data_IF_915141820680
#
_entry.id   IF_915141820680
#
_cell.length_a   1.000
_cell.length_b   1.000
_cell.length_c   1.000
_cell.angle_alpha   90.00
_cell.angle_beta   90.00
_cell.angle_gamma   90.00
#
_symmetry.space_group_name_H-M   'P 1'
#
loop_
_entity.id
_entity.type
_entity.pdbx_description
1 polymer ?
#
# COMPACT_ATOMS: atom_id res chain seq x y z
N UNK A 1 -11.53 -29.67 -9.14
CA UNK A 1 -11.47 -29.51 -7.03
C UNK A 1 -10.30 -28.90 -7.32
N UNK A 2 -10.50 -27.55 -6.81
CA UNK A 2 -9.44 -26.58 -6.82
C UNK A 2 -9.84 -25.67 -5.50
N UNK A 3 -9.58 -26.69 -3.98
CA UNK A 3 -9.24 -26.22 -3.19
C UNK A 3 -7.94 -25.44 -2.88
N UNK A 4 -8.24 -24.90 -1.50
CA UNK A 4 -6.79 -24.38 -0.88
C UNK A 4 -5.97 -25.86 -0.84
N UNK A 5 -6.30 -27.01 -0.40
CA UNK A 5 -5.42 -27.96 -0.46
C UNK A 5 -4.35 -27.59 -1.95
N UNK A 6 -4.48 -27.26 -2.76
CA UNK A 6 -3.58 -27.21 -4.06
C UNK A 6 -2.58 -25.84 -3.62
N UNK A 7 -2.68 -24.84 -2.64
CA UNK A 7 -2.34 -23.52 -2.44
C UNK A 7 -1.04 -24.14 -0.92
N UNK A 8 -1.72 -25.22 -0.20
CA UNK A 8 -1.67 -25.44 1.10
C UNK A 8 -0.52 -26.79 1.59
N UNK A 9 -1.54 -27.57 0.38
CA UNK A 9 -0.82 -29.06 0.63
C UNK A 9 0.60 -29.25 -0.58
N UNK A 10 0.62 -28.63 -1.97
CA UNK A 10 1.40 -28.47 -2.97
C UNK A 10 2.77 -27.99 -3.04
N UNK A 11 2.33 -26.73 -1.55
CA UNK A 11 3.63 -26.30 -1.32
C UNK A 11 3.59 -26.35 0.08
N UNK A 12 4.60 -26.97 0.32
CA UNK A 12 5.11 -27.85 1.63
C UNK A 12 4.89 -26.26 2.62
N UNK A 13 4.21 -26.41 3.72
CA UNK A 13 4.18 -25.36 4.65
C UNK A 13 5.28 -24.83 4.71
N UNK A 14 6.10 -24.67 3.92
CA UNK A 14 7.68 -24.04 4.23
C UNK A 14 7.20 -22.70 3.57
N UNK A 15 6.93 -23.04 2.29
CA UNK A 15 6.76 -22.02 0.53
C UNK A 15 6.19 -20.95 0.53
N UNK A 16 5.33 -20.69 1.43
CA UNK A 16 4.18 -19.22 1.32
C UNK A 16 4.11 -18.36 2.65
N UNK A 17 5.03 -18.60 3.70
CA UNK A 17 5.03 -18.06 4.80
C UNK A 17 6.28 -16.78 4.44
N UNK A 18 6.56 -15.72 5.45
CA UNK A 18 7.46 -15.06 5.40
C UNK A 18 8.73 -15.30 5.46
N UNK A 19 9.19 -16.31 6.37
CA UNK A 19 10.54 -16.87 6.24
C UNK A 19 10.08 -18.30 6.66
N UNK A 20 11.27 -19.57 6.07
CA UNK A 20 11.50 -20.71 6.47
C UNK A 20 12.91 -20.42 7.51
N UNK A 21 12.71 -20.56 8.73
CA UNK A 21 13.63 -20.34 9.52
C UNK A 21 13.52 -21.28 10.92
N UNK A 22 14.18 -22.13 10.75
CA UNK A 22 14.01 -23.26 12.00
C UNK A 22 15.06 -22.74 12.55
N UNK A 23 15.65 -22.07 12.70
CA UNK A 23 16.67 -21.79 13.89
C UNK A 23 16.27 -20.31 14.94
N UNK A 24 15.31 -19.43 14.57
CA UNK A 24 14.67 -18.58 15.65
C UNK A 24 13.34 -18.95 15.76
N UNK A 25 12.48 -18.46 17.27
CA UNK A 25 11.58 -18.33 17.40
C UNK A 25 10.33 -17.75 16.49
N UNK A 26 9.56 -18.24 16.12
CA UNK A 26 8.77 -18.00 14.88
C UNK A 26 7.59 -16.95 15.32
N UNK A 27 7.68 -15.47 15.22
CA UNK A 27 6.96 -14.50 15.55
C UNK A 27 6.14 -14.72 14.81
N UNK A 28 6.16 -13.72 13.59
CA UNK A 28 4.87 -13.72 12.48
C UNK A 28 5.18 -14.25 11.78
N UNK A 29 6.35 -14.52 11.14
CA UNK A 29 7.11 -14.75 9.81
C UNK A 29 6.57 -16.22 9.38
N UNK A 30 5.95 -16.59 9.84
CA UNK A 30 5.32 -17.95 9.34
C UNK A 30 3.58 -18.04 9.42
N UNK A 31 3.42 -16.17 8.84
CA UNK A 31 1.92 -15.51 8.13
C UNK A 31 2.44 -15.49 7.04
N UNK A 32 1.00 -15.59 5.98
CA UNK A 32 1.23 -14.97 4.97
C UNK A 32 1.08 -13.32 5.04
N UNK A 33 2.06 -12.75 4.66
CA UNK A 33 2.10 -11.02 4.65
C UNK A 33 0.92 -10.73 2.80
N UNK A 34 0.12 -9.59 3.10
CA UNK A 34 -0.03 -9.39 1.89
C UNK A 34 0.80 -8.72 0.77
N UNK A 35 2.10 -8.37 1.53
CA UNK A 35 3.38 -7.64 0.32
C UNK A 35 4.25 -8.65 0.15
N UNK A 36 4.39 -9.43 0.62
CA UNK A 36 5.29 -10.75 0.19
C UNK A 36 4.75 -11.74 -0.62
N UNK A 37 3.51 -11.79 -0.59
CA UNK A 37 2.82 -12.67 -1.74
C UNK A 37 2.73 -12.01 -3.29
N UNK A 38 2.76 -10.57 -3.17
CA UNK A 38 3.13 -9.78 -4.50
C UNK A 38 3.67 -10.55 -5.53
N UNK A 39 5.24 -10.29 -5.03
CA UNK A 39 6.26 -10.98 -6.29
C UNK A 39 5.67 -12.65 -6.33
N UNK A 40 5.35 -13.42 -5.64
CA UNK A 40 5.13 -14.62 -5.41
C UNK A 40 3.59 -14.73 -6.71
N UNK A 41 2.53 -13.89 -6.52
CA UNK A 41 1.63 -13.59 -7.29
C UNK A 41 1.57 -13.26 -8.42
N UNK A 42 2.43 -12.61 -9.15
CA UNK A 42 3.19 -12.01 -10.08
C UNK A 42 3.72 -13.44 -11.33
N UNK A 43 4.53 -13.74 -10.09
CA UNK A 43 5.37 -15.07 -10.75
C UNK A 43 4.00 -16.54 -10.96
N UNK A 44 3.37 -16.51 -10.57
CA UNK A 44 2.17 -17.29 -10.74
C UNK A 44 1.66 -16.88 -11.48
N UNK A 45 0.64 -15.72 -12.03
CA UNK A 45 0.63 -15.30 -13.19
C UNK A 45 1.38 -15.54 -14.52
N UNK A 46 2.32 -15.10 -14.52
CA UNK A 46 3.62 -15.47 -16.14
C UNK A 46 3.80 -16.64 -15.87
N UNK A 47 3.70 -17.87 -15.16
CA UNK A 47 3.35 -19.64 -15.50
C UNK A 47 2.34 -19.31 -15.70
N UNK A 48 1.21 -18.78 -15.68
CA UNK A 48 -0.40 -19.43 -16.21
C UNK A 48 -1.13 -19.43 -14.76
N UNK A 49 -0.87 -19.94 -13.76
CA UNK A 49 -0.98 -20.26 -12.43
C UNK A 49 -2.46 -19.63 -11.95
N UNK A 50 -2.91 -19.06 -12.16
CA UNK A 50 -3.88 -17.88 -12.14
C UNK A 50 -4.63 -18.16 -10.87
N UNK A 51 -4.98 -19.59 -10.88
CA UNK A 51 -6.37 -19.93 -9.74
C UNK A 51 -5.56 -19.67 -8.53
N UNK A 52 -4.16 -19.60 -8.09
CA UNK A 52 -3.33 -19.40 -6.45
C UNK A 52 -3.72 -17.70 -6.30
N UNK A 53 -3.94 -16.95 -7.22
CA UNK A 53 -4.33 -15.47 -7.25
C UNK A 53 -5.20 -15.27 -6.92
N UNK A 54 -6.61 -15.76 -7.58
CA UNK A 54 -7.96 -15.90 -7.74
C UNK A 54 -8.54 -16.10 -6.37
N UNK A 55 -8.00 -17.28 -5.85
CA UNK A 55 -8.28 -17.50 -4.58
C UNK A 55 -7.80 -16.79 -3.20
N UNK A 56 -6.24 -16.55 -3.37
CA UNK A 56 -5.91 -15.53 -2.48
C UNK A 56 -6.98 -14.14 -2.57
N UNK A 57 -7.35 -13.56 -3.54
CA UNK A 57 -7.79 -12.29 -3.66
C UNK A 57 -9.67 -12.41 -3.34
N UNK A 58 -10.17 -13.49 -3.35
CA UNK A 58 -10.94 -13.74 -2.87
C UNK A 58 -11.69 -13.53 -0.95
N UNK A 59 -10.23 -14.71 -0.68
CA UNK A 59 -10.29 -14.96 0.68
C UNK A 59 -10.22 -13.66 1.60
N UNK A 60 -9.10 -12.32 0.87
CA UNK A 60 -8.91 -11.57 1.53
C UNK A 60 -9.85 -10.51 1.53
N UNK A 61 -10.44 -10.95 0.17
CA UNK A 61 -12.00 -9.93 0.35
C UNK A 61 -12.62 -9.96 1.27
N UNK A 62 -12.95 -11.68 1.63
CA UNK A 62 -13.44 -11.84 2.90
C UNK A 62 -13.70 -11.33 4.04
N UNK A 63 -11.92 -11.49 4.37
CA UNK A 63 -11.54 -10.86 5.47
C UNK A 63 -11.53 -9.72 5.69
N UNK A 64 -11.84 -8.90 4.37
CA UNK A 64 -12.23 -7.73 4.60
C UNK A 64 -13.30 -7.33 5.50
N UNK A 65 -14.24 -8.16 4.96
CA UNK A 65 -16.38 -7.59 5.40
C UNK A 65 -15.59 -8.31 6.72
N UNK A 66 -14.76 -8.48 7.39
CA UNK A 66 -15.32 -8.78 8.90
C UNK A 66 -14.99 -7.12 9.88
N UNK A 67 -16.20 -7.52 10.92
CA UNK A 67 -15.56 -6.81 11.83
C UNK A 67 -13.89 -6.94 12.71
N UNK A 68 -13.59 -5.94 12.53
CA UNK A 68 -12.27 -5.20 13.00
C UNK A 68 -12.29 -4.17 14.18
N UNK A 69 -11.93 -4.70 15.61
CA UNK A 69 -11.83 -4.41 16.55
C UNK A 69 -10.26 -4.25 17.65
N UNK A 70 -10.01 -3.04 17.39
CA UNK A 70 -9.06 -3.00 18.43
C UNK A 70 -9.49 -2.48 19.71
N UNK A 71 -9.32 -2.92 21.20
CA UNK A 71 -9.83 -2.50 21.87
C UNK A 71 -11.30 -2.08 22.08
N UNK A 72 -11.72 -0.85 21.76
CA UNK A 72 -12.52 -0.13 21.90
C UNK A 72 -12.75 0.68 20.93
N UNK A 73 -12.26 0.73 19.44
CA UNK A 73 -12.05 1.13 18.28
C UNK A 73 -12.29 0.01 17.20
N UNK A 74 -13.54 0.74 16.43
CA UNK A 74 -13.92 0.24 15.05
C UNK A 74 -13.03 0.23 14.36
N UNK A 75 -12.28 -0.60 13.37
CA UNK A 75 -11.47 0.04 12.50
C UNK A 75 -11.94 0.27 11.22
N UNK A 76 -12.09 0.89 10.40
CA UNK A 76 -12.22 1.36 8.92
C UNK A 76 -12.85 0.11 8.23
N UNK A 77 -14.46 -0.28 7.24
CA UNK A 77 -14.54 -1.16 6.86
C UNK A 77 -13.63 -1.72 5.71
N UNK A 78 -12.67 -1.03 4.79
CA UNK A 78 -12.01 -0.85 3.81
C UNK A 78 -10.96 -1.81 3.95
N UNK A 79 -10.34 -1.97 5.88
CA UNK A 79 -9.27 -1.87 6.02
C UNK A 79 -8.91 -3.89 5.84
N UNK A 80 -7.62 -3.69 4.86
CA UNK A 80 -6.90 -5.44 4.61
C UNK A 80 -6.22 -5.00 5.51
N UNK A 81 -6.30 -6.36 6.00
CA UNK A 81 -5.14 -7.40 6.79
C UNK A 81 -3.57 -7.16 6.49
N UNK A 82 -2.77 -7.13 7.18
CA UNK A 82 -1.13 -7.23 7.31
C UNK A 82 -1.16 -8.76 6.71
N UNK A 83 -1.12 -9.64 7.37
CA UNK A 83 -0.90 -10.88 7.29
C UNK A 83 -2.34 -12.03 7.64
N UNK A 84 -2.35 -12.72 7.60
CA UNK A 84 -3.28 -14.43 7.64
C UNK A 84 -2.67 -15.45 8.15
N UNK A 85 -2.91 -16.32 8.51
CA UNK A 85 -2.62 -17.99 9.38
C UNK A 85 -3.59 -18.23 8.86
N UNK A 86 -3.66 -19.58 8.14
CA UNK A 86 -4.23 -20.99 7.96
C UNK A 86 -4.03 -21.90 9.07
N UNK A 87 -5.28 -22.67 9.85
CA UNK A 87 -5.37 -23.67 10.78
C UNK A 87 -5.97 -24.65 9.52
N UNK A 88 -5.45 -26.01 9.90
CA UNK A 88 -5.92 -27.14 9.49
C UNK A 88 -6.98 -28.01 10.25
N UNK A 89 -8.06 -28.27 10.78
CA UNK A 89 -8.67 -29.06 12.00
C UNK A 89 -8.95 -30.29 11.14
N UNK A 90 -7.74 -31.46 11.30
CA UNK A 90 -8.15 -32.76 10.42
C UNK A 90 -9.27 -33.04 11.26
N UNK A 91 -10.07 -32.84 12.34
CA UNK A 91 -11.32 -33.54 12.83
C UNK A 91 -12.47 -33.11 11.88
N UNK A 92 -12.33 -31.76 11.71
CA UNK A 92 -13.68 -31.23 11.24
C UNK A 92 -13.52 -30.92 9.23
N UNK A 93 -12.50 -31.42 9.00
CA UNK A 93 -11.97 -31.14 7.62
C UNK A 93 -12.22 -29.46 7.31
N UNK A 94 -12.32 -28.74 8.51
CA UNK A 94 -12.52 -27.25 8.28
C UNK A 94 -11.27 -26.48 8.30
N UNK A 95 -11.09 -25.08 7.75
CA UNK A 95 -9.86 -24.53 7.36
C UNK A 95 -10.93 -23.12 7.93
N UNK A 96 -9.59 -23.05 8.99
CA UNK A 96 -9.75 -21.62 10.40
C UNK A 96 -8.38 -20.57 9.72
N UNK A 97 -9.01 -19.84 9.53
CA UNK A 97 -8.26 -18.06 8.88
C UNK A 97 -8.29 -17.47 9.76
N UNK A 98 -6.96 -17.04 10.67
CA UNK A 98 -7.26 -16.20 11.51
C UNK A 98 -5.89 -15.13 10.55
N UNK A 99 -6.90 -13.76 10.70
CA UNK A 99 -5.94 -12.51 10.17
C UNK A 99 -5.61 -11.49 11.11
N UNK A 100 -4.35 -10.48 10.94
CA UNK A 100 -4.05 -9.92 11.48
C UNK A 100 -4.21 -8.12 11.24
N UNK A 101 -5.30 -7.58 11.30
CA UNK A 101 -5.29 -6.19 10.90
C UNK A 101 -4.31 -5.19 11.37
N UNK A 102 -3.75 -5.45 12.44
CA UNK A 102 -2.76 -4.12 13.24
C UNK A 102 -2.91 -4.34 14.52
N UNK A 103 -3.97 -5.56 15.28
CA UNK A 103 -4.18 -5.58 16.54
C UNK A 103 -2.76 -6.96 16.85
N UNK A 104 -2.06 -7.31 16.39
CA UNK A 104 -1.11 -8.01 16.97
C UNK A 104 0.31 -7.45 16.60
N UNK A 105 0.39 -6.67 15.48
CA UNK A 105 1.48 -6.20 14.98
C UNK A 105 2.41 -5.26 16.27
N UNK A 106 3.46 -5.54 16.19
CA UNK A 106 4.79 -4.78 17.29
C UNK A 106 4.66 -3.21 16.52
N UNK A 107 3.70 -2.25 17.96
CA UNK A 107 3.25 -0.82 17.28
C UNK A 107 1.79 -0.64 17.22
N UNK A 108 1.22 -1.48 16.93
CA UNK A 108 -0.20 -1.36 16.37
C UNK A 108 -0.01 -0.84 14.86
N UNK A 109 0.28 -1.29 14.01
CA UNK A 109 0.55 -0.48 13.06
C UNK A 109 -0.90 -0.74 11.86
N UNK A 110 -1.46 0.00 11.48
CA UNK A 110 -2.20 -0.12 10.65
C UNK A 110 -1.94 -0.29 9.34
N UNK A 111 -2.28 -1.87 8.51
CA UNK A 111 -1.61 -2.07 6.99
C UNK A 111 -1.89 -1.31 6.04
N UNK A 112 -1.92 -0.13 5.54
CA UNK A 112 -2.45 0.85 4.77
C UNK A 112 -2.15 0.55 3.50
N UNK A 113 -0.66 -0.09 3.27
CA UNK A 113 0.15 -0.74 1.87
C UNK A 113 -1.27 -1.85 1.65
N UNK A 114 -1.25 -2.89 2.78
CA UNK A 114 -2.10 -3.59 2.07
C UNK A 114 -2.89 -3.97 1.25
N UNK A 115 -3.75 -2.60 1.49
CA UNK A 115 -4.95 -2.47 0.74
C UNK A 115 -4.42 -1.97 -0.80
N UNK A 116 -3.47 -1.36 -0.82
CA UNK A 116 -3.05 -0.80 -2.04
C UNK A 116 -2.57 -1.94 -2.55
N UNK A 117 -1.74 -3.01 -2.29
CA UNK A 117 -0.99 -4.57 -2.62
C UNK A 117 -2.00 -4.85 -3.08
N UNK A 118 -3.64 -5.23 -2.75
CA UNK A 118 -4.46 -5.87 -3.04
C UNK A 118 -4.83 -5.41 -4.60
N UNK A 119 -5.25 -4.18 -4.19
CA UNK A 119 -6.49 -3.68 -5.64
C UNK A 119 -4.83 -3.75 -7.00
N UNK A 120 -3.63 -3.50 -6.38
CA UNK A 120 -2.56 -3.72 -7.67
C UNK A 120 -2.29 -5.24 -8.10
N UNK A 121 -2.26 -6.09 -7.25
CA UNK A 121 -2.28 -7.57 -7.45
C UNK A 121 -3.78 -8.00 -7.95
N UNK A 122 -4.96 -7.55 -7.75
CA UNK A 122 -6.42 -7.57 -8.54
C UNK A 122 -6.27 -7.22 -9.90
N UNK A 123 -5.67 -6.05 -10.44
CA UNK A 123 -5.31 -5.63 -11.51
C UNK A 123 -4.24 -6.12 -12.19
N UNK A 124 -3.39 -6.74 -11.66
CA UNK A 124 -2.17 -7.71 -12.25
C UNK A 124 -3.28 -9.13 -12.63
N UNK A 125 -3.73 -9.72 -11.76
CA UNK A 125 -4.65 -11.00 -12.22
C UNK A 125 -5.62 -10.38 -13.54
N UNK A 126 -6.57 -9.50 -13.03
CA UNK A 126 -7.27 -9.34 -14.43
C UNK A 126 -6.41 -8.90 -15.87
N UNK A 127 -5.10 -8.10 -15.62
CA UNK A 127 -4.53 -7.71 -16.58
C UNK A 127 -3.80 -9.24 -17.60
N UNK A 128 -3.55 -10.12 -16.80
CA UNK A 128 -2.73 -11.03 -17.02
C UNK A 128 -3.77 -12.46 -17.57
N UNK A 129 -4.68 -12.66 -16.59
CA UNK A 129 -5.70 -13.57 -17.44
C UNK A 129 -6.50 -12.84 -18.59
N UNK A 130 -7.05 -11.82 -18.76
CA UNK A 130 -8.58 -11.30 -19.40
C UNK A 130 -9.51 -11.66 -18.74
N UNK A 131 -9.58 -12.46 -17.56
CA UNK A 131 -10.91 -12.53 -16.76
C UNK A 131 -11.15 -11.52 -16.12
N UNK A 132 -12.14 -10.67 -16.56
CA UNK A 132 -13.16 -9.80 -15.67
C UNK A 132 -14.16 -10.26 -14.55
N UNK A 133 -14.51 -11.35 -14.67
CA UNK A 133 -15.75 -12.00 -13.74
C UNK A 133 -15.24 -11.18 -12.33
N UNK A 134 -14.22 -11.56 -11.77
CA UNK A 134 -14.45 -11.12 -10.41
C UNK A 134 -14.73 -9.78 -10.10
N UNK A 135 -14.12 -8.72 -11.26
CA UNK A 135 -14.31 -7.56 -10.78
C UNK A 135 -16.22 -7.15 -11.60
N UNK A 136 -16.89 -7.45 -11.92
CA UNK A 136 -18.19 -7.83 -12.33
C UNK A 136 -18.89 -8.08 -11.05
N UNK A 137 -18.28 -8.65 -9.74
CA UNK A 137 -18.82 -9.53 -8.52
C UNK A 137 -19.46 -7.98 -7.66
N UNK A 138 -20.04 -7.43 -7.62
CA UNK A 138 -20.37 -6.58 -6.66
C UNK A 138 -20.34 -6.23 -4.71
N UNK A 139 -19.18 -7.80 -4.50
CA UNK A 139 -18.26 -7.59 -3.22
C UNK A 139 -17.18 -7.42 -3.83
N UNK A 140 -16.45 -7.64 -4.78
CA UNK A 140 -15.12 -6.61 -5.46
C UNK A 140 -15.55 -5.37 -5.77
N UNK A 141 -16.98 -5.31 -6.15
CA UNK A 141 -16.62 -3.63 -6.27
C UNK A 141 -16.63 -2.90 -5.23
N UNK A 142 -17.61 -3.28 -4.15
CA UNK A 142 -17.33 -2.95 -2.77
C UNK A 142 -16.40 -3.00 -2.10
N UNK A 143 -15.42 -3.67 -2.34
CA UNK A 143 -14.03 -3.70 -1.56
C UNK A 143 -12.92 -3.07 -2.39
N UNK A 144 -12.93 -2.73 -3.92
CA UNK A 144 -12.23 -1.97 -4.62
C UNK A 144 -12.82 -0.44 -4.27
N UNK A 145 -14.05 0.16 -3.58
CA UNK A 145 -14.34 1.06 -3.49
C UNK A 145 -13.77 1.72 -1.90
N UNK A 146 -13.93 0.71 -0.85
CA UNK A 146 -13.73 1.20 0.44
C UNK A 146 -12.14 1.22 0.43
N UNK A 147 -11.83 0.84 -0.33
CA UNK A 147 -10.03 1.01 0.22
C UNK A 147 -9.72 2.24 -0.26
N UNK A 148 -9.54 2.62 -1.64
CA UNK A 148 -9.29 4.21 -1.86
C UNK A 148 -10.54 4.97 -0.76
N UNK A 149 -11.68 4.95 -0.61
CA UNK A 149 -12.57 5.54 -0.37
C UNK A 149 -11.51 5.86 1.63
N UNK A 150 -11.23 5.55 2.20
CA UNK A 150 -9.95 5.29 3.24
C UNK A 150 -9.13 6.08 3.18
N UNK A 151 -8.69 6.71 1.91
CA UNK A 151 -7.36 7.05 1.92
C UNK A 151 -7.97 8.74 1.31
N UNK A 152 -9.55 8.74 0.73
CA UNK A 152 -9.53 10.33 0.24
C UNK A 152 -10.82 10.71 1.03
N UNK A 153 -11.19 10.27 2.43
CA UNK A 153 -11.92 10.81 3.08
C UNK A 153 -11.12 12.20 3.37
N UNK A 154 -11.90 13.15 3.62
CA UNK A 154 -11.65 14.57 4.19
C UNK A 154 -11.20 14.71 5.62
N UNK A 155 -10.03 15.44 6.01
CA UNK A 155 -9.43 15.56 6.65
C UNK A 155 -8.67 17.01 6.73
N UNK A 156 -7.86 17.23 8.01
CA UNK A 156 -6.99 18.41 8.12
C UNK A 156 -5.80 18.48 7.85
N UNK A 157 -5.73 17.63 6.59
CA UNK A 157 -4.41 17.01 6.07
C UNK A 157 -4.43 18.57 5.03
N UNK A 158 -3.46 19.50 4.52
CA UNK A 158 -3.61 20.16 3.09
C UNK A 158 -3.01 20.26 2.36
N UNK A 159 -2.53 18.58 2.68
CA UNK A 159 -1.18 18.36 1.28
C UNK A 159 -2.32 17.22 0.23
N UNK A 160 -2.12 17.07 -0.51
CA UNK A 160 -2.71 15.89 -1.33
C UNK A 160 -2.06 14.45 -1.24
N UNK A 161 -0.96 14.44 -0.48
CA UNK A 161 -0.32 13.47 -0.55
C UNK A 161 -0.97 12.50 0.97
N UNK A 162 -0.97 11.36 1.06
CA UNK A 162 -1.26 10.29 2.10
C UNK A 162 -0.83 10.77 3.82
N UNK A 163 -0.92 11.40 4.48
CA UNK A 163 -0.11 11.11 5.72
C UNK A 163 -0.32 10.09 6.62
N UNK A 164 1.17 9.27 6.83
CA UNK A 164 0.94 8.73 7.35
C UNK A 164 1.83 8.83 8.98
N UNK A 165 1.15 7.68 10.01
CA UNK A 165 1.43 7.63 11.35
C UNK A 165 2.68 6.30 11.80
N UNK A 166 3.82 6.94 12.07
CA UNK A 166 4.75 6.42 12.29
C UNK A 166 4.64 4.61 12.02
N UNK A 167 5.54 4.11 11.32
CA UNK A 167 5.19 2.54 11.62
C UNK A 167 4.78 1.86 10.17
N UNK A 168 3.83 2.40 9.21
CA UNK A 168 3.08 1.93 8.69
C UNK A 168 3.43 1.50 7.19
N UNK A 169 4.51 0.97 6.49
CA UNK A 169 5.43 0.69 5.81
C UNK A 169 6.68 -0.46 5.69
N UNK A 170 7.10 -0.70 4.63
CA UNK A 170 8.19 -2.02 4.38
C UNK A 170 9.30 -1.47 5.46
N UNK A 171 9.39 -0.03 5.68
CA UNK A 171 10.40 0.61 6.70
C UNK A 171 10.14 0.51 8.71
N UNK A 172 10.57 0.44 9.06
CA UNK A 172 10.86 -0.03 10.54
C UNK A 172 10.43 1.61 10.77
N UNK A 173 9.10 1.93 11.69
CA UNK A 173 8.77 2.97 12.91
C UNK A 173 9.99 3.67 13.02
N UNK A 174 11.02 3.24 13.42
CA UNK A 174 12.50 3.74 13.66
C UNK A 174 12.84 4.73 12.67
N UNK A 175 12.77 4.35 11.87
CA UNK A 175 13.70 5.06 10.26
C UNK A 175 13.41 6.28 10.15
N UNK A 176 12.61 7.03 10.99
CA UNK A 176 11.93 8.68 10.76
C UNK A 176 10.59 8.72 9.26
N UNK A 177 10.35 7.52 8.89
CA UNK A 177 9.34 7.57 7.61
C UNK A 177 7.95 8.03 8.35
N UNK A 178 8.03 9.17 9.26
CA UNK A 178 6.71 9.32 9.57
C UNK A 178 6.18 10.88 8.38
N UNK A 179 5.07 11.08 8.24
CA UNK A 179 4.73 12.07 7.19
C UNK A 179 4.58 11.64 6.06
N UNK A 180 4.93 12.02 5.07
CA UNK A 180 4.74 11.70 3.67
C UNK A 180 5.77 10.75 2.76
N UNK A 181 6.12 9.81 3.22
CA UNK A 181 7.12 8.61 2.53
C UNK A 181 6.50 8.70 1.24
N UNK A 182 7.39 8.99 0.18
CA UNK A 182 7.59 8.55 -1.10
C UNK A 182 6.88 7.05 -1.41
N UNK A 183 7.43 6.25 -1.15
CA UNK A 183 6.74 4.32 -1.01
C UNK A 183 5.79 4.72 -0.87
N UNK A 184 4.91 5.14 0.30
CA UNK A 184 3.24 5.48 0.22
C UNK A 184 2.54 6.00 -0.88
N UNK A 185 3.56 7.40 -1.26
CA UNK A 185 2.94 7.65 -2.08
C UNK A 185 2.63 7.57 -3.81
N UNK A 186 3.97 6.74 -4.03
CA UNK A 186 3.67 6.07 -5.24
C UNK A 186 3.05 4.74 -5.53
N UNK A 187 2.99 4.26 -3.99
CA UNK A 187 1.87 3.13 -4.30
C UNK A 187 0.64 3.28 -4.05
N UNK A 188 0.25 4.37 -3.14
CA UNK A 188 -1.29 5.33 -3.40
C UNK A 188 -1.43 5.62 -4.59
N UNK A 189 -0.53 6.15 -5.41
CA UNK A 189 -0.56 6.59 -6.57
C UNK A 189 -1.66 5.54 -7.92
N UNK A 190 0.03 4.44 -7.45
CA UNK A 190 -0.50 3.20 -8.55
C UNK A 190 -2.11 2.31 -7.95
N UNK A 191 -2.36 2.39 -6.90
CA UNK A 191 -3.75 2.34 -6.45
C UNK A 191 -4.97 2.90 -6.84
N UNK A 192 -4.65 3.84 -6.68
CA UNK A 192 -5.75 5.16 -7.69
C UNK A 192 -6.18 4.54 -8.83
N UNK A 193 -4.80 4.34 -9.58
CA UNK A 193 -4.92 4.22 -10.93
C UNK A 193 -5.37 2.86 -11.27
N UNK A 194 -5.19 1.88 -10.34
CA UNK A 194 -5.46 0.60 -10.79
C UNK A 194 -7.29 0.62 -10.49
N UNK A 195 -7.26 1.18 -8.81
CA UNK A 195 -9.23 0.96 -9.06
C UNK A 195 -10.13 2.26 -9.94
N UNK A 196 -9.67 2.72 -11.14
CA UNK A 196 -10.40 3.38 -11.89
C UNK A 196 -10.68 2.56 -12.83
N UNK A 197 -9.67 1.73 -13.58
CA UNK A 197 -9.67 0.75 -14.33
C UNK A 197 -10.31 -0.42 -14.00
N UNK A 198 -10.85 -0.75 -12.44
CA UNK A 198 -11.79 -2.03 -12.19
C UNK A 198 -12.63 -1.72 -11.51
N UNK A 199 -12.69 -0.35 -11.53
CA UNK A 199 -14.18 -0.12 -10.89
C UNK A 199 -15.66 0.16 -12.34
N UNK A 200 -16.82 0.01 -12.01
CA UNK A 200 -17.86 0.36 -13.13
C UNK A 200 -18.33 1.06 -13.45
N UNK A 201 -18.33 2.04 -14.32
CA UNK A 201 -18.80 3.30 -15.05
C UNK A 201 -20.32 3.77 -14.39
N UNK A 202 -20.53 2.81 -14.00
CA UNK A 202 -22.20 3.66 -13.92
C UNK A 202 -23.09 4.05 -12.58
N UNK A 203 -22.66 3.27 -11.21
CA UNK A 203 -22.94 3.63 -10.31
C UNK A 203 -21.27 4.61 -10.08
N UNK A 204 -20.19 4.11 -10.05
CA UNK A 204 -19.28 4.81 -9.84
C UNK A 204 -18.49 6.13 -10.00
N UNK A 205 -19.46 6.99 -10.89
CA UNK A 205 -18.78 8.37 -12.46
C UNK A 205 -18.59 8.95 -10.69
N UNK A 206 -18.94 9.56 -9.88
CA UNK A 206 -18.74 10.66 -8.68
C UNK A 206 -17.57 10.20 -8.26
N UNK A 207 -17.16 8.80 -7.50
CA UNK A 207 -16.07 8.27 -6.81
C UNK A 207 -15.00 8.03 -8.03
N UNK A 208 -15.44 7.98 -9.59
CA UNK A 208 -14.06 8.14 -10.30
C UNK A 208 -13.40 9.28 -10.63
N UNK A 209 -14.50 10.00 -10.38
CA UNK A 209 -13.86 12.31 -10.30
C UNK A 209 -13.26 12.37 -9.33
N UNK A 210 -13.11 11.81 -8.08
CA UNK A 210 -12.91 12.01 -7.06
C UNK A 210 -11.11 11.36 -6.80
N UNK A 211 -11.22 10.13 -7.37
CA UNK A 211 -9.97 9.57 -7.66
C UNK A 211 -9.41 10.22 -8.96
N UNK A 212 -9.82 11.13 -9.92
CA UNK A 212 -9.38 11.92 -11.10
C UNK A 212 -8.60 13.08 -10.52
N UNK A 213 -9.44 13.41 -9.65
CA UNK A 213 -8.54 14.93 -9.12
C UNK A 213 -7.81 14.41 -8.12
N UNK A 214 -7.54 13.56 -7.11
CA UNK A 214 -6.66 13.07 -6.60
C UNK A 214 -5.30 12.64 -7.20
N UNK A 215 -5.31 11.81 -8.32
CA UNK A 215 -4.70 11.80 -9.38
C UNK A 215 -3.96 13.23 -9.34
N UNK A 216 -4.77 14.08 -10.27
CA UNK A 216 -4.02 15.20 -10.69
C UNK A 216 -3.20 15.70 -9.58
N UNK A 217 -3.75 15.91 -8.13
CA UNK A 217 -3.15 17.28 -6.88
C UNK A 217 -2.00 16.00 -7.08
N UNK A 218 -1.98 15.04 -6.62
CA UNK A 218 -0.85 13.64 -6.40
C UNK A 218 0.12 14.01 -7.28
N UNK A 219 0.23 13.91 -8.43
CA UNK A 219 1.20 13.73 -10.08
C UNK A 219 1.95 15.53 -9.64
N UNK A 220 0.73 16.45 -9.71
CA UNK A 220 1.77 17.80 -9.61
C UNK A 220 2.72 18.16 -8.13
N UNK A 221 2.22 17.20 -7.17
CA UNK A 221 2.67 16.97 -5.83
C UNK A 221 4.11 16.83 -5.85
N UNK A 222 4.03 15.19 -6.52
CA UNK A 222 5.00 14.55 -6.54
C UNK A 222 6.31 14.91 -7.07
N UNK A 223 6.16 15.45 -8.36
CA UNK A 223 6.70 16.09 -9.70
C UNK A 223 6.83 17.33 -9.23
N UNK A 224 6.50 17.93 -8.23
CA UNK A 224 6.91 19.39 -7.94
C UNK A 224 7.64 19.37 -7.06
N UNK A 225 7.82 18.75 -5.83
CA UNK A 225 8.38 19.28 -4.65
C UNK A 225 8.64 17.77 -4.32
N UNK A 226 8.91 16.52 -4.97
CA UNK A 226 9.29 15.23 -4.58
C UNK A 226 10.63 15.09 -5.35
N UNK A 227 10.63 15.90 -6.40
CA UNK A 227 11.64 15.75 -7.40
C UNK A 227 12.92 16.40 -6.91
N UNK A 228 14.09 16.10 -7.12
CA UNK A 228 15.31 16.30 -6.87
C UNK A 228 16.37 16.02 -7.82
N UNK A 229 16.90 16.85 -8.57
CA UNK A 229 18.33 17.15 -9.11
C UNK A 229 19.13 17.98 -9.11
N UNK A 230 20.13 18.35 -9.43
CA UNK A 230 21.29 19.35 -9.16
C UNK A 230 20.92 20.50 -9.56
N UNK A 231 19.82 21.46 -10.32
CA UNK A 231 18.72 22.59 -10.36
C UNK A 231 18.24 22.60 -9.16
N UNK A 232 17.13 21.60 -9.38
CA UNK A 232 16.44 21.62 -7.69
C UNK A 232 17.13 21.79 -6.71
N UNK A 233 18.17 21.15 -6.66
CA UNK A 233 19.55 21.59 -5.10
C UNK A 233 19.64 22.77 -4.83
N UNK A 234 20.36 22.97 -6.32
CA UNK A 234 20.85 24.55 -6.10
C UNK A 234 19.81 25.57 -5.64
N UNK A 235 18.68 25.59 -6.07
CA UNK A 235 17.38 26.19 -5.42
C UNK A 235 17.31 26.54 -4.35
N UNK A 236 17.24 24.78 -3.68
CA UNK A 236 16.31 24.71 -2.42
C UNK A 236 17.96 24.98 -1.42
N UNK A 237 18.80 25.16 -1.88
CA UNK A 237 20.18 25.55 -1.08
C UNK A 237 20.94 27.13 -0.70
N UNK A 238 19.92 28.18 -1.87
CA UNK A 238 19.92 29.65 -2.30
C UNK A 238 18.76 29.71 -1.23
N UNK A 239 17.35 28.77 -1.29
CA UNK A 239 16.30 29.83 -0.72
C UNK A 239 16.15 30.45 0.80
N UNK A 240 15.11 31.29 0.71
CA UNK A 240 15.22 32.42 1.92
C UNK A 240 13.88 31.10 2.90
N UNK A 241 14.60 31.60 3.60
CA UNK A 241 13.50 30.68 4.81
C UNK A 241 12.52 31.72 5.23
N UNK A 242 11.33 31.25 6.37
CA UNK A 242 10.43 32.26 6.90
C UNK A 242 9.60 33.24 5.94
N UNK A 243 9.19 33.18 4.70
CA UNK A 243 8.40 33.12 3.83
C UNK A 243 7.05 32.70 3.72
N UNK A 244 6.42 34.20 3.60
CA UNK A 244 4.85 34.24 3.66
C UNK A 244 4.28 34.91 2.48
N UNK A 245 3.46 34.38 1.84
CA UNK A 245 2.52 34.70 0.95
C UNK A 245 2.23 33.48 0.09
N UNK A 246 1.55 33.33 -0.73
CA UNK A 246 0.72 32.49 -1.91
C UNK A 246 1.89 31.80 -3.07
N UNK A 247 3.07 33.20 -2.96
CA UNK A 247 3.64 33.09 -4.54
C UNK A 247 5.48 32.58 -4.00
N UNK A 248 5.18 32.08 -2.50
CA UNK A 248 6.88 31.71 -1.85
C UNK A 248 7.45 30.67 -2.79
N UNK A 249 8.60 30.42 -3.10
CA UNK A 249 9.21 29.36 -3.71
C UNK A 249 9.74 28.59 -2.44
N UNK A 250 10.09 28.50 -1.52
CA UNK A 250 10.54 27.69 -0.02
C UNK A 250 8.99 27.78 0.57
N UNK A 251 8.12 26.66 -0.44
CA UNK A 251 6.43 26.71 0.21
C UNK A 251 6.59 25.66 1.48
N UNK A 252 8.12 24.25 1.70
CA UNK A 252 7.51 23.73 3.47
C UNK A 252 8.75 24.39 4.34
N UNK A 253 9.28 25.49 4.07
CA UNK A 253 10.63 26.65 5.02
C UNK A 253 11.07 25.74 5.39
N UNK A 254 12.07 24.61 4.32
CA UNK A 254 13.47 24.11 4.53
C UNK A 254 14.24 25.29 4.59
N UNK A 255 15.36 24.65 5.55
CA UNK A 255 16.42 25.61 6.04
C UNK A 255 17.24 24.71 5.54
N UNK A 256 18.05 25.99 4.45
CA UNK A 256 19.34 25.29 3.59
C UNK A 256 20.62 24.62 3.87
N UNK A 257 20.48 25.19 5.35
CA UNK A 257 21.76 24.76 6.32
C UNK A 257 21.43 23.31 6.59
N UNK A 258 20.53 23.18 6.73
CA UNK A 258 20.12 21.56 7.44
C UNK A 258 20.07 20.28 6.67
N UNK A 259 20.44 20.62 5.24
CA UNK A 259 21.10 19.98 3.66
C UNK A 259 22.00 19.16 4.41
N UNK A 260 22.23 17.62 3.92
CA UNK A 260 23.53 16.79 4.25
C UNK A 260 24.57 16.83 3.34
N UNK A 261 25.30 17.34 3.77
CA UNK A 261 26.96 17.05 3.07
C UNK A 261 26.68 15.95 2.16
N UNK A 262 26.80 15.35 2.44
CA UNK A 262 26.63 13.94 0.98
C UNK A 262 25.79 13.91 0.41
N UNK A 263 24.61 14.65 0.46
CA UNK A 263 23.71 15.10 -0.66
C UNK A 263 24.06 15.55 -1.87
N UNK A 264 25.28 16.86 -1.41
CA UNK A 264 25.68 17.43 -2.50
C UNK A 264 26.89 16.88 -2.97
N UNK A 265 27.21 15.79 -2.61
CA UNK A 265 28.61 14.86 -3.22
C UNK A 265 27.64 13.89 -3.87
N UNK A 266 26.83 13.60 -2.97
CA UNK A 266 26.24 12.08 -4.47
C UNK A 266 25.10 12.94 -5.56
N UNK A 267 24.67 13.56 -5.36
CA UNK A 267 23.92 14.31 -6.52
C UNK A 267 24.47 14.00 -8.03
N UNK A 268 24.41 13.58 -9.31
CA UNK A 268 24.53 13.62 -10.54
C UNK A 268 24.20 14.68 -11.43
N UNK A 269 25.60 14.88 -11.99
CA UNK A 269 25.28 16.08 -13.08
C UNK A 269 23.91 15.74 -14.06
N UNK A 270 23.76 14.54 -14.28
CA UNK A 270 22.51 14.08 -15.12
C UNK A 270 21.59 13.39 -14.48
N UNK A 271 20.28 13.65 -14.26
CA UNK A 271 19.30 12.85 -13.54
C UNK A 271 19.04 13.43 -12.50
N UNK A 272 17.91 12.25 -11.45
CA UNK A 272 17.75 13.11 -10.38
C UNK A 272 16.70 11.60 -9.59
N UNK A 273 16.24 12.11 -8.60
CA UNK A 273 15.64 11.02 -7.90
C UNK A 273 14.34 11.74 -6.76
N UNK A 274 13.56 11.11 -6.65
CA UNK A 274 12.37 11.58 -6.13
C UNK A 274 12.98 11.12 -4.19
N UNK A 275 12.91 12.43 -3.46
CA UNK A 275 13.33 12.22 -2.21
C UNK A 275 12.42 11.72 -1.56
N UNK A 276 12.96 10.51 -0.09
CA UNK A 276 12.37 10.05 0.31
C UNK A 276 11.01 10.73 1.20
N UNK A 277 10.89 12.02 1.45
CA UNK A 277 9.75 12.89 2.34
C UNK A 277 9.92 13.98 1.88
N UNK A 278 8.94 14.74 1.77
CA UNK A 278 8.74 15.69 1.75
C UNK A 278 7.49 16.51 2.82
N UNK A 279 7.62 16.51 3.91
CA UNK A 279 6.33 17.78 5.31
C UNK A 279 6.85 19.16 5.42
N UNK A 280 6.33 20.02 6.27
CA UNK A 280 6.33 20.72 6.93
C UNK A 280 7.42 20.92 7.21
N UNK A 281 8.38 21.63 7.67
CA UNK A 281 9.88 21.83 8.84
C UNK A 281 9.05 22.56 10.17
#
# INVERSE_FOLDING_TARGET
>A
MGSLEAFYCTIPQTTTVAAIDNSTEELNYDQVFVRDIVPRALAFLMNGEAAIVKNFLMKTLRLQSWEKKIDQFKSGEGVMPASLKCFMTLLKNSETIVADFGECAIGRVTPVDSGFWWIIMFRAYTKSTGDTSLAELPEFQKGTHLIPTLCLSEGFDTFATLLRAAGCSVIDPRMGAYGYPIEKQDLFFMALRCALLLLKQDEGRKFADRIIKRLHALSYHVSSYFWLDMKHLNDIHRAKTEEYSHTVVNKFNVLPDSLPNRVFDFMPSRGGYFIGNVSPA
#
